data_IF_884487862691
#
_entry.id   IF_884487862691
#
_cell.length_a   1.000
_cell.length_b   1.000
_cell.length_c   1.000
_cell.angle_alpha   90.00
_cell.angle_beta   90.00
_cell.angle_gamma   90.00
#
_symmetry.space_group_name_H-M   'P 1'
#
loop_
_entity.id
_entity.type
_entity.pdbx_description
1 polymer ?
#
# COMPACT_ATOMS: atom_id res chain seq x y z
N UNK A 1 16.02 -10.92 -4.03
CA UNK A 1 15.40 -10.71 -2.81
C UNK A 1 13.81 -11.12 -3.13
N UNK A 2 13.11 -11.09 -2.04
CA UNK A 2 11.83 -11.15 -1.81
C UNK A 2 11.16 -9.82 -1.31
N UNK A 3 10.54 -8.57 -2.37
CA UNK A 3 10.62 -7.41 -1.71
C UNK A 3 8.76 -7.45 -0.88
N UNK A 4 7.82 -8.21 -2.01
CA UNK A 4 6.39 -8.28 -1.64
C UNK A 4 5.93 -9.66 -1.12
N UNK A 5 5.37 -10.00 -0.17
CA UNK A 5 4.88 -11.01 0.00
C UNK A 5 3.75 -10.81 0.81
N UNK A 6 2.55 -11.25 -0.47
CA UNK A 6 0.97 -10.82 -0.31
C UNK A 6 0.20 -10.17 0.57
N UNK A 7 0.95 -8.89 0.68
CA UNK A 7 0.83 -7.28 1.30
C UNK A 7 -0.60 -7.58 1.78
N UNK A 8 -1.58 -7.80 0.87
CA UNK A 8 -3.13 -7.77 0.92
C UNK A 8 -3.63 -8.61 1.85
N UNK A 9 -2.91 -9.68 2.08
CA UNK A 9 -3.57 -10.81 3.47
C UNK A 9 -3.24 -10.66 4.69
N UNK A 10 -2.45 -9.43 4.97
CA UNK A 10 -2.46 -8.94 6.15
C UNK A 10 -3.54 -8.61 6.78
N UNK A 11 -3.42 -9.12 8.12
CA UNK A 11 -4.63 -9.06 9.28
C UNK A 11 -4.50 -8.24 10.16
N UNK A 12 -3.36 -7.01 9.97
CA UNK A 12 -2.98 -5.81 11.28
C UNK A 12 -1.62 -4.83 10.36
N UNK A 13 -1.86 -3.66 10.65
CA UNK A 13 -0.96 -2.89 9.96
C UNK A 13 0.35 -3.33 9.89
N UNK A 14 0.78 -3.84 11.53
CA UNK A 14 2.63 -4.50 11.85
C UNK A 14 2.82 -5.62 10.68
N UNK A 15 1.84 -6.34 10.24
CA UNK A 15 2.11 -7.37 9.31
C UNK A 15 2.04 -7.01 8.02
N UNK A 16 1.54 -6.18 7.74
CA UNK A 16 1.21 -5.25 6.10
C UNK A 16 2.79 -5.00 6.46
N UNK A 17 3.33 -4.43 6.72
CA UNK A 17 4.93 -3.62 6.82
C UNK A 17 5.65 -4.76 6.68
N UNK A 18 5.45 -5.74 7.44
CA UNK A 18 6.38 -6.88 7.14
C UNK A 18 6.05 -8.03 5.64
N UNK A 19 4.98 -7.25 5.05
CA UNK A 19 4.70 -8.24 3.50
C UNK A 19 5.32 -6.77 2.70
N UNK A 20 5.05 -5.59 2.94
CA UNK A 20 5.17 -4.75 1.72
C UNK A 20 6.20 -3.86 1.96
N UNK A 21 7.40 -3.85 0.29
CA UNK A 21 8.75 -3.11 0.45
C UNK A 21 9.19 -3.50 1.33
N UNK A 22 9.78 -4.86 1.72
CA UNK A 22 10.63 -5.85 2.77
C UNK A 22 11.77 -5.37 2.52
N UNK A 23 12.59 -4.89 1.65
CA UNK A 23 13.85 -3.85 1.18
C UNK A 23 13.61 -2.46 1.97
N UNK A 24 13.08 -2.05 2.05
CA UNK A 24 12.93 -0.86 2.46
C UNK A 24 12.82 -0.80 4.16
N UNK A 25 11.40 -1.13 4.53
CA UNK A 25 11.01 -1.93 5.95
C UNK A 25 12.35 -2.25 6.38
N UNK A 26 12.85 -3.23 6.00
CA UNK A 26 14.35 -3.31 6.80
C UNK A 26 15.23 -2.74 6.81
N UNK A 27 15.81 -1.92 5.74
CA UNK A 27 16.70 -0.44 5.73
C UNK A 27 15.89 -0.04 7.40
N UNK A 28 14.47 0.84 6.68
CA UNK A 28 14.50 1.77 7.93
C UNK A 28 14.14 0.86 9.24
N UNK A 29 14.16 -0.22 9.55
CA UNK A 29 14.37 -0.66 10.90
C UNK A 29 15.75 -1.06 11.31
N UNK A 30 16.50 -1.31 10.46
CA UNK A 30 17.95 -1.47 11.15
C UNK A 30 18.64 -0.26 11.25
N UNK A 31 18.96 0.54 10.43
CA UNK A 31 19.63 1.66 10.46
C UNK A 31 18.74 3.12 11.11
N UNK A 32 17.83 2.68 11.45
CA UNK A 32 16.78 4.00 12.15
C UNK A 32 15.94 3.49 12.88
N UNK A 33 15.16 2.40 13.07
CA UNK A 33 14.30 1.98 14.38
C UNK A 33 15.26 1.77 15.49
N UNK A 34 16.05 0.68 14.89
CA UNK A 34 17.33 -0.07 15.97
C UNK A 34 17.90 1.05 16.87
N UNK A 35 18.72 1.67 15.89
CA UNK A 35 19.83 2.31 16.47
C UNK A 35 19.22 3.77 17.50
N UNK A 36 17.99 4.49 17.48
CA UNK A 36 17.06 4.86 18.41
C UNK A 36 16.56 4.21 19.46
N UNK A 37 16.92 3.07 19.84
CA UNK A 37 16.77 1.93 20.84
C UNK A 37 15.45 1.02 20.55
N UNK A 38 14.81 1.15 19.12
CA UNK A 38 13.94 0.04 18.62
C UNK A 38 12.36 0.26 19.80
N UNK A 39 12.06 -0.80 20.62
CA UNK A 39 11.01 -1.00 21.37
C UNK A 39 11.56 -1.84 22.77
N UNK A 40 12.75 -0.98 23.06
CA UNK A 40 13.71 -1.64 24.57
C UNK A 40 13.49 -0.73 25.57
N UNK A 41 12.53 0.48 25.07
CA UNK A 41 12.41 1.56 25.81
C UNK A 41 10.99 1.55 26.63
N UNK A 42 10.46 2.73 26.85
CA UNK A 42 9.33 2.99 27.41
C UNK A 42 8.36 3.04 26.21
N UNK A 43 7.07 2.88 26.42
CA UNK A 43 5.96 3.49 25.84
C UNK A 43 6.06 4.57 24.57
N UNK A 44 6.45 5.63 24.87
CA UNK A 44 6.93 7.25 24.63
C UNK A 44 8.11 6.84 23.66
N UNK A 45 8.83 6.21 24.63
CA UNK A 45 9.98 6.27 23.46
C UNK A 45 9.85 5.33 22.00
N UNK A 46 9.23 4.24 22.17
CA UNK A 46 8.47 3.32 20.83
C UNK A 46 7.68 4.18 19.90
N UNK A 47 6.66 5.07 20.51
CA UNK A 47 6.16 5.97 19.66
C UNK A 47 6.83 6.87 18.94
N UNK A 48 7.60 7.68 20.14
CA UNK A 48 8.62 7.98 18.90
C UNK A 48 9.47 8.08 17.64
N UNK A 49 9.94 6.69 18.03
CA UNK A 49 10.83 5.58 17.22
C UNK A 49 10.24 5.47 16.14
N UNK A 50 8.78 5.13 16.07
CA UNK A 50 7.71 5.05 15.14
C UNK A 50 7.76 5.98 13.84
N UNK A 51 7.11 7.32 14.67
CA UNK A 51 7.12 8.12 14.25
C UNK A 51 7.98 9.17 13.50
N UNK A 52 9.24 8.96 13.92
CA UNK A 52 10.55 9.17 13.36
C UNK A 52 10.72 8.61 11.78
N UNK A 53 10.50 6.84 12.03
CA UNK A 53 11.08 6.86 10.83
C UNK A 53 10.02 6.51 9.74
N UNK A 54 8.70 6.29 10.31
CA UNK A 54 7.23 6.79 9.26
C UNK A 54 7.39 8.30 8.19
N UNK A 55 7.51 9.08 9.24
CA UNK A 55 7.49 10.65 8.99
C UNK A 55 8.95 10.71 7.82
N UNK A 56 10.05 9.94 8.34
CA UNK A 56 11.44 10.07 7.39
C UNK A 56 11.04 8.88 6.24
N UNK A 57 10.70 7.95 6.12
CA UNK A 57 9.74 7.25 5.00
C UNK A 57 9.65 8.39 3.73
N UNK A 58 7.96 9.24 4.39
CA UNK A 58 8.06 9.86 3.60
C UNK A 58 8.62 11.43 3.25
N UNK A 59 9.58 12.09 3.76
CA UNK A 59 10.40 12.53 3.22
C UNK A 59 11.52 11.65 1.92
N UNK A 60 11.61 10.41 2.51
CA UNK A 60 12.60 9.89 1.06
C UNK A 60 11.71 9.80 0.22
N UNK A 61 10.09 9.84 0.07
CA UNK A 61 9.64 9.43 -0.91
C UNK A 61 9.54 10.89 -2.09
N UNK A 62 9.65 11.24 -1.16
CA UNK A 62 10.21 13.57 -2.18
C UNK A 62 8.89 13.72 -1.24
N UNK A 63 9.62 15.30 -1.57
CA UNK A 63 9.60 17.39 -1.13
C UNK A 63 8.08 17.69 -0.91
N UNK A 64 7.23 16.57 -0.82
CA UNK A 64 5.71 16.89 -0.77
C UNK A 64 5.34 16.79 0.64
N UNK A 65 4.11 17.57 0.92
CA UNK A 65 3.61 17.50 2.56
C UNK A 65 2.31 16.30 2.10
N UNK A 66 2.06 16.29 1.40
CA UNK A 66 1.05 14.79 0.93
C UNK A 66 1.96 13.59 1.50
N UNK A 67 3.64 13.12 0.94
CA UNK A 67 4.17 12.19 2.04
C UNK A 67 4.43 12.15 2.98
N UNK A 68 4.41 12.99 4.06
CA UNK A 68 4.88 13.29 4.89
C UNK A 68 3.12 12.99 5.90
N UNK A 69 1.99 13.27 5.44
CA UNK A 69 1.01 13.12 6.32
C UNK A 69 0.65 11.63 5.72
N UNK A 70 0.91 11.21 4.54
CA UNK A 70 0.63 9.21 4.38
C UNK A 70 1.79 8.72 5.24
N UNK A 71 3.19 8.99 5.72
CA UNK A 71 3.77 8.46 6.83
C UNK A 71 3.48 8.76 8.06
N UNK A 72 3.10 10.14 8.56
CA UNK A 72 2.11 10.17 9.79
C UNK A 72 0.66 9.65 9.91
N UNK A 73 0.10 9.03 8.97
CA UNK A 73 -1.22 8.24 8.75
C UNK A 73 -0.72 6.70 9.77
N UNK A 74 0.61 6.19 8.49
CA UNK A 74 1.32 4.73 9.00
C UNK A 74 1.74 4.65 10.27
N UNK A 75 2.30 6.01 10.61
CA UNK A 75 2.76 5.94 12.71
C UNK A 75 1.94 5.59 13.36
N UNK A 76 0.89 7.01 13.05
CA UNK A 76 -0.79 6.50 13.80
C UNK A 76 -1.11 5.56 14.29
N UNK A 77 -1.69 4.66 12.38
CA UNK A 77 -2.35 3.56 12.60
C UNK A 77 -1.43 2.32 13.51
N UNK A 78 0.12 2.13 13.05
CA UNK A 78 1.07 1.43 14.16
C UNK A 78 0.62 1.59 15.36
N UNK A 79 0.60 2.85 15.78
CA UNK A 79 1.20 3.49 17.07
C UNK A 79 -0.60 2.80 17.77
N UNK A 80 -1.71 3.08 17.00
CA UNK A 80 -2.52 2.86 17.29
C UNK A 80 -3.10 1.03 17.86
N UNK A 81 -2.56 0.31 16.66
CA UNK A 81 -2.42 -1.10 16.72
C UNK A 81 -1.65 -1.18 18.26
N UNK A 82 -0.62 -0.90 18.45
CA UNK A 82 0.60 -1.15 19.36
C UNK A 82 -0.46 -0.67 20.73
N UNK A 83 -1.05 0.51 21.00
CA UNK A 83 -1.89 0.67 22.37
C UNK A 83 -3.49 0.19 22.32
N UNK A 84 -3.92 -0.25 21.58
CA UNK A 84 -4.92 -0.62 21.69
C UNK A 84 -5.52 -2.42 21.53
N UNK A 85 -4.35 -2.85 20.21
CA UNK A 85 -4.56 -4.33 19.98
C UNK A 85 -3.82 -5.52 20.88
N UNK A 86 -3.89 -6.23 21.80
CA UNK A 86 -3.42 -7.13 22.54
C UNK A 86 -2.61 -7.70 21.71
N UNK A 87 -1.31 -7.92 22.32
CA UNK A 87 -0.74 -9.40 21.84
C UNK A 87 -1.45 -10.85 21.56
N UNK A 88 -2.02 -10.88 22.24
CA UNK A 88 -2.72 -11.83 22.30
C UNK A 88 -4.14 -12.16 21.10
N UNK A 89 -4.69 -11.09 20.87
CA UNK A 89 -5.22 -10.99 19.46
C UNK A 89 -4.32 -11.09 18.18
N UNK A 90 -3.14 -11.48 18.21
CA UNK A 90 -2.37 -12.06 17.06
C UNK A 90 -1.79 -13.18 17.20
N UNK A 91 -2.38 -13.86 17.88
CA UNK A 91 -2.46 -15.20 17.73
C UNK A 91 -4.09 -15.78 17.57
N UNK A 92 -4.99 -15.14 17.51
CA UNK A 92 -6.07 -15.78 16.60
C UNK A 92 -6.14 -15.65 14.94
N UNK A 93 -6.78 -16.92 14.45
CA UNK A 93 -6.45 -16.89 12.98
C UNK A 93 -7.47 -15.60 12.64
N UNK A 94 -6.79 -14.92 11.58
CA UNK A 94 -6.81 -13.57 10.85
C UNK A 94 -8.26 -14.14 10.50
N UNK A 95 -9.33 -13.10 10.41
CA UNK A 95 -10.75 -13.17 9.95
C UNK A 95 -10.89 -12.09 8.05
N UNK A 96 -11.76 -12.64 7.78
CA UNK A 96 -11.37 -11.61 6.28
C UNK A 96 -11.85 -10.73 7.06
N UNK A 97 -12.60 -9.87 7.87
CA UNK A 97 -12.59 -8.56 8.07
C UNK A 97 -11.72 -7.85 8.81
N UNK A 98 -10.55 -8.49 9.38
CA UNK A 98 -9.38 -7.79 9.64
C UNK A 98 -8.90 -7.30 8.57
N UNK A 99 -8.54 -8.45 7.17
CA UNK A 99 -7.57 -8.59 6.14
C UNK A 99 -8.46 -7.52 5.29
N UNK A 100 -9.97 -7.19 5.31
CA UNK A 100 -10.54 -5.90 4.74
C UNK A 100 -10.21 -4.63 5.29
N UNK A 101 -10.45 -4.64 6.76
CA UNK A 101 -10.22 -3.33 7.37
C UNK A 101 -9.00 -2.80 6.91
N UNK A 102 -7.69 -3.90 7.43
CA UNK A 102 -6.28 -3.32 6.88
C UNK A 102 -6.05 -2.74 5.53
N UNK A 103 -6.32 -3.43 4.68
CA UNK A 103 -6.64 -3.15 3.23
C UNK A 103 -7.03 -1.73 3.18
N UNK A 104 -7.97 -1.48 3.66
CA UNK A 104 -9.27 -0.48 3.67
C UNK A 104 -8.51 1.04 4.23
N UNK A 105 -7.84 1.13 5.23
CA UNK A 105 -7.15 1.53 5.92
C UNK A 105 -5.69 2.18 4.99
N UNK A 106 -4.91 1.19 4.55
CA UNK A 106 -3.89 1.24 3.84
C UNK A 106 -4.09 1.97 2.25
N UNK A 107 -5.51 1.72 2.03
CA UNK A 107 -6.10 2.40 0.42
C UNK A 107 -6.38 3.64 0.93
N UNK A 108 -7.01 4.14 1.94
CA UNK A 108 -7.12 5.55 2.41
C UNK A 108 -5.63 6.33 2.51
N UNK A 109 -5.03 5.44 2.86
CA UNK A 109 -3.72 6.08 3.18
C UNK A 109 -2.98 6.71 2.07
N UNK A 110 -2.95 5.46 0.97
CA UNK A 110 -3.23 5.66 -0.50
C UNK A 110 -3.09 7.01 -1.33
N UNK A 111 -4.14 7.58 -1.09
CA UNK A 111 -4.70 8.71 -1.24
C UNK A 111 -3.85 9.49 -1.16
N UNK A 112 -3.52 10.38 -0.21
CA UNK A 112 -2.38 11.29 0.13
C UNK A 112 -1.13 11.09 -0.72
N UNK A 113 -0.77 9.74 -0.68
CA UNK A 113 0.60 9.07 -1.46
C UNK A 113 0.37 9.73 -3.03
N UNK A 114 -0.56 9.40 -4.15
CA UNK A 114 -0.77 9.42 -5.03
C UNK A 114 -1.49 11.06 -5.58
N UNK A 115 -1.66 11.49 -4.67
CA UNK A 115 -2.13 13.03 -4.68
C UNK A 115 -0.77 14.13 -4.88
N UNK A 116 -1.40 15.32 -5.56
CA UNK A 116 -0.14 16.26 -6.14
C UNK A 116 -0.27 17.00 -4.68
N UNK A 117 -1.49 17.28 -4.39
CA UNK A 117 -1.83 18.22 -3.24
C UNK A 117 -2.84 18.04 -2.22
N UNK A 118 -3.05 18.57 -1.23
CA UNK A 118 -3.86 18.16 0.28
C UNK A 118 -5.27 18.39 -0.68
N UNK A 119 -5.67 19.62 -1.36
CA UNK A 119 -7.62 19.52 -2.01
C UNK A 119 -7.35 18.66 -3.05
N UNK A 120 -6.53 17.98 -3.81
CA UNK A 120 -7.05 16.60 -4.31
C UNK A 120 -6.91 15.61 -3.60
N UNK A 121 -6.45 15.39 -2.80
CA UNK A 121 -6.69 14.33 -1.45
C UNK A 121 -7.71 14.25 -1.26
N UNK A 122 -8.58 15.47 -0.50
CA UNK A 122 -9.46 15.80 0.02
C UNK A 122 -10.88 15.97 -0.91
N UNK A 123 -9.99 15.76 -1.77
CA UNK A 123 -11.85 16.12 -3.18
C UNK A 123 -12.05 14.86 -3.14
N UNK A 124 -10.76 13.36 -3.41
CA UNK A 124 -11.09 12.36 -3.63
C UNK A 124 -11.73 11.94 -2.03
N UNK A 125 -11.32 12.43 -1.05
CA UNK A 125 -12.08 11.19 0.31
C UNK A 125 -13.36 12.04 0.22
N UNK A 126 -13.73 13.55 0.05
CA UNK A 126 -15.30 13.78 -0.06
C UNK A 126 -15.73 13.16 -1.12
N UNK A 127 -15.31 12.61 -2.55
CA UNK A 127 -16.53 11.95 -3.77
C UNK A 127 -16.52 10.20 -2.71
N UNK A 128 -15.48 10.13 -2.12
CA UNK A 128 -15.64 8.43 -1.41
C UNK A 128 -16.79 8.29 -0.33
N UNK A 129 -16.51 9.92 0.70
CA UNK A 129 -17.59 9.25 1.64
C UNK A 129 -19.02 9.75 1.07
N UNK A 130 -18.72 10.40 0.28
CA UNK A 130 -20.38 11.25 0.34
C UNK A 130 -21.48 10.15 -1.35
N UNK A 131 -20.76 9.64 -1.35
CA UNK A 131 -21.50 8.58 -2.62
C UNK A 131 -21.53 9.17 -3.81
N UNK A 132 -20.92 10.29 -4.08
CA UNK A 132 -21.26 10.92 -4.80
C UNK A 132 -20.09 10.44 -6.64
N UNK A 133 -20.28 9.68 -6.65
CA UNK A 133 -19.59 8.86 -7.98
C UNK A 133 -20.01 10.03 -8.99
N UNK A 134 -20.07 11.12 -8.88
CA UNK A 134 -19.94 11.62 -10.21
C UNK A 134 -18.88 11.19 -11.26
N UNK A 135 -19.36 9.78 -11.77
CA UNK A 135 -18.48 9.64 -12.98
C UNK A 135 -18.99 10.35 -14.32
N UNK A 136 -18.53 11.30 -14.34
CA UNK A 136 -18.25 11.85 -15.98
C UNK A 136 -17.68 10.71 -16.54
N UNK A 137 -18.02 9.62 -17.08
CA UNK A 137 -18.22 9.19 -17.78
C UNK A 137 -17.04 9.33 -18.96
N UNK A 138 -17.57 10.55 -19.09
CA UNK A 138 -16.42 10.69 -20.40
C UNK A 138 -15.39 11.71 -20.27
N UNK A 139 -14.73 11.92 -19.23
CA UNK A 139 -13.23 12.25 -18.24
C UNK A 139 -12.68 10.84 -18.23
N UNK A 140 -13.52 10.03 -17.26
CA UNK A 140 -12.79 8.36 -17.24
C UNK A 140 -12.93 7.64 -18.80
N UNK A 141 -13.69 7.63 -19.54
CA UNK A 141 -13.65 7.27 -20.94
C UNK A 141 -12.30 7.72 -21.79
N UNK A 142 -11.77 8.78 -21.56
CA UNK A 142 -10.73 9.75 -22.22
C UNK A 142 -9.76 9.15 -21.46
N UNK A 143 -9.58 8.53 -20.46
CA UNK A 143 -8.32 7.66 -19.51
C UNK A 143 -7.92 6.55 -19.72
N UNK A 144 -9.48 5.95 -19.12
CA UNK A 144 -9.44 4.32 -19.24
C UNK A 144 -10.83 4.13 -19.82
N UNK A 145 -10.18 3.14 -20.94
CA UNK A 145 -11.43 2.53 -22.16
C UNK A 145 -12.25 1.43 -21.09
N UNK A 146 -13.70 1.33 -21.42
CA UNK A 146 -14.64 0.43 -20.53
C UNK A 146 -13.93 -1.18 -20.34
N UNK A 147 -12.69 -1.32 -21.50
CA UNK A 147 -12.81 -2.62 -21.73
C UNK A 147 -11.09 -2.69 -20.44
N UNK A 148 -10.79 -1.13 -20.14
CA UNK A 148 -9.69 -1.61 -19.13
C UNK A 148 -10.31 -1.56 -18.03
N UNK A 149 -11.33 -0.91 -17.49
CA UNK A 149 -11.95 -0.44 -16.47
C UNK A 149 -12.51 -1.89 -15.89
N UNK A 150 -12.96 -3.23 -16.74
CA UNK A 150 -13.44 -4.09 -17.21
C UNK A 150 -11.83 -5.40 -16.39
N UNK A 151 -11.03 -5.05 -16.89
CA UNK A 151 -10.03 -5.50 -16.52
C UNK A 151 -9.09 -5.58 -15.53
N UNK A 152 -9.19 -4.25 -14.50
CA UNK A 152 -8.99 -4.02 -13.27
C UNK A 152 -10.12 -4.61 -12.20
N UNK A 153 -10.57 -4.63 -12.89
CA UNK A 153 -12.16 -5.19 -11.79
C UNK A 153 -12.00 -6.77 -11.60
N UNK A 154 -11.82 -7.33 -12.88
CA UNK A 154 -11.26 -9.14 -12.88
C UNK A 154 -10.35 -8.76 -11.84
N UNK A 155 -8.55 -8.19 -12.68
CA UNK A 155 -7.43 -8.26 -12.21
C UNK A 155 -7.06 -8.15 -10.46
N UNK A 156 -8.14 -7.54 -9.81
CA UNK A 156 -8.28 -7.46 -7.94
C UNK A 156 -8.28 -8.77 -7.84
N UNK A 157 -9.50 -9.16 -7.60
CA UNK A 157 -9.86 -10.84 -7.49
C UNK A 157 -8.89 -12.41 -8.10
N UNK A 158 -8.18 -11.45 -8.73
CA UNK A 158 -7.55 -12.82 -9.81
C UNK A 158 -6.38 -12.81 -8.67
N UNK A 159 -5.45 -11.30 -8.27
CA UNK A 159 -4.40 -11.05 -7.54
C UNK A 159 -4.77 -12.08 -6.36
N UNK A 160 -5.87 -11.97 -5.56
CA UNK A 160 -6.26 -12.31 -3.97
C UNK A 160 -6.37 -13.75 -4.59
N UNK A 161 -6.95 -14.31 -5.52
CA UNK A 161 -6.59 -15.91 -5.68
C UNK A 161 -5.47 -16.52 -6.09
N UNK A 162 -4.48 -15.38 -7.16
CA UNK A 162 -3.01 -15.91 -7.10
C UNK A 162 -2.28 -16.07 -6.11
N UNK A 163 -1.99 -15.22 -4.86
CA UNK A 163 -1.72 -14.76 -3.58
C UNK A 163 -1.77 -16.23 -2.90
N UNK A 164 -3.76 -16.94 -2.57
CA UNK A 164 -3.83 -18.36 -2.26
C UNK A 164 -2.86 -19.21 -2.92
N UNK A 165 -2.47 -19.50 -4.07
CA UNK A 165 -1.96 -20.74 -4.91
C UNK A 165 -0.29 -20.48 -4.26
N UNK A 166 -0.08 -21.89 -3.33
CA UNK A 166 1.33 -22.32 -2.88
C UNK A 166 2.29 -22.17 -4.59
N UNK A 167 3.13 -21.69 -4.79
CA UNK A 167 3.55 -21.54 -5.92
C UNK A 167 4.82 -22.73 -6.68
N UNK A 168 4.83 -23.63 -6.27
CA UNK A 168 5.48 -24.95 -6.05
C UNK A 168 5.21 -25.67 -7.78
N UNK A 169 4.60 -25.87 -8.02
CA UNK A 169 4.10 -26.39 -9.38
C UNK A 169 3.76 -25.63 -10.34
N UNK A 170 3.71 -24.46 -10.34
CA UNK A 170 3.02 -23.76 -11.56
C UNK A 170 4.05 -22.82 -12.03
N UNK A 171 5.32 -22.72 -12.21
CA UNK A 171 6.57 -21.43 -12.32
C UNK A 171 6.24 -21.59 -14.12
N UNK A 172 6.00 -21.90 -15.00
CA UNK A 172 6.09 -22.36 -16.20
C UNK A 172 4.58 -21.37 -16.57
N UNK A 173 3.52 -22.02 -16.50
CA UNK A 173 2.54 -20.92 -16.50
C UNK A 173 2.27 -19.43 -16.27
N UNK A 174 2.83 -19.02 -14.72
CA UNK A 174 3.17 -17.77 -14.12
C UNK A 174 3.54 -17.26 -15.04
N UNK A 175 5.15 -17.38 -15.72
CA UNK A 175 5.78 -16.77 -16.56
C UNK A 175 5.22 -15.89 -17.77
N UNK A 176 4.44 -17.40 -18.39
CA UNK A 176 3.41 -17.45 -19.34
C UNK A 176 2.28 -16.21 -19.36
N UNK A 177 1.73 -16.20 -17.98
CA UNK A 177 0.63 -15.36 -17.38
C UNK A 177 1.15 -13.63 -17.04
N UNK A 178 2.28 -13.71 -16.57
CA UNK A 178 3.05 -12.49 -16.36
C UNK A 178 3.54 -11.92 -17.43
N UNK A 179 4.05 -12.89 -18.88
CA UNK A 179 4.42 -12.24 -19.92
C UNK A 179 3.13 -11.57 -20.89
N UNK A 180 2.14 -12.74 -21.08
CA UNK A 180 0.76 -12.05 -21.47
C UNK A 180 0.14 -10.73 -20.56
N UNK A 181 0.36 -10.49 -19.44
CA UNK A 181 -0.42 -9.42 -18.68
C UNK A 181 0.74 -7.91 -18.56
N UNK A 182 2.34 -8.53 -18.93
CA UNK A 182 2.99 -7.51 -19.34
C UNK A 182 2.59 -6.94 -21.16
N UNK A 183 2.61 -7.84 -21.72
CA UNK A 183 2.13 -7.38 -22.97
C UNK A 183 0.81 -6.76 -23.26
N UNK A 184 -0.64 -7.12 -22.48
CA UNK A 184 -1.59 -6.37 -22.17
C UNK A 184 -1.06 -4.71 -21.59
N UNK A 185 -0.56 -4.90 -20.58
CA UNK A 185 -0.43 -3.61 -19.98
C UNK A 185 0.31 -2.09 -20.95
N UNK A 186 1.34 -3.18 -21.96
CA UNK A 186 2.16 -2.31 -22.69
C UNK A 186 1.37 -2.00 -24.16
N UNK A 187 0.29 -2.99 -24.64
CA UNK A 187 -0.57 -2.70 -25.78
C UNK A 187 -1.80 -1.79 -25.32
N UNK A 188 -1.92 -1.97 -24.01
CA UNK A 188 -3.40 -0.87 -23.99
C UNK A 188 -3.02 0.32 -22.92
N UNK A 189 -1.97 0.59 -22.21
CA UNK A 189 -0.91 1.28 -21.61
C UNK A 189 -1.37 2.48 -22.77
N UNK A 190 -1.53 3.12 -23.10
CA UNK A 190 -1.08 4.67 -23.96
C UNK A 190 -0.28 5.17 -22.75
N UNK A 191 0.72 5.45 -22.82
CA UNK A 191 2.28 6.30 -22.64
C UNK A 191 1.82 7.43 -22.46
N UNK A 192 1.27 8.44 -21.86
CA UNK A 192 0.92 9.84 -21.20
C UNK A 192 2.53 9.99 -20.48
N UNK A 193 2.97 10.68 -21.09
CA UNK A 193 4.17 11.03 -20.26
C UNK A 193 4.16 11.63 -18.76
N UNK A 194 3.79 10.33 -18.10
CA UNK A 194 4.23 10.82 -16.02
C UNK A 194 5.34 9.92 -16.42
N UNK A 195 7.14 10.43 -16.34
CA UNK A 195 7.88 9.85 -15.72
C UNK A 195 7.63 9.59 -14.42
N UNK A 196 7.60 8.20 -13.95
CA UNK A 196 7.37 7.82 -12.53
C UNK A 196 8.94 7.98 -12.20
N UNK A 197 9.28 8.43 -11.05
CA UNK A 197 10.43 9.08 -10.36
C UNK A 197 11.41 7.83 -10.06
N UNK A 198 10.97 6.67 -9.71
CA UNK A 198 11.40 5.43 -9.41
C UNK A 198 12.42 5.11 -10.34
N UNK A 199 12.36 5.50 -11.47
CA UNK A 199 13.43 5.18 -12.95
C UNK A 199 14.43 5.98 -12.82
N UNK A 200 15.01 6.89 -12.28
CA UNK A 200 15.58 7.98 -12.21
C UNK A 200 17.17 7.53 -11.08
N UNK A 201 17.19 6.56 -11.02
CA UNK A 201 18.14 6.04 -9.71
C UNK A 201 18.94 4.52 -9.96
#
# INVERSE_FOLDING_TARGET
MKNFNTPYQAASITDFWRRWHISLSTWFRDYVYIPLGGNKGTKSTTIRNISIVFLLSGVWHGANWTFIVWGAIHACLLILEQLFISKKINTIQPTIWRKLLVFSLVTLAWIFFRSKDFNQAFQVLKNIFSFQFNLEINQISAFISPLNMLLCWICIPLLFLIDNIKFSTYRKHLLAFLVAGTLLIITLGKSNEAAFIYFQF
#
